data_IF_377271939641
#
_entry.id   IF_377271939641
#
_cell.length_a   1.000
_cell.length_b   1.000
_cell.length_c   1.000
_cell.angle_alpha   90.00
_cell.angle_beta   90.00
_cell.angle_gamma   90.00
#
_symmetry.space_group_name_H-M   'P 1'
#
loop_
_entity.id
_entity.type
_entity.pdbx_description
1 polymer ?
#
# COMPACT_ATOMS: atom_id res chain seq x y z
N UNK A 1 0.76 10.23 -24.58
CA UNK A 1 1.76 10.18 -23.12
C UNK A 1 1.81 8.98 -22.45
N UNK A 2 3.10 7.90 -22.84
CA UNK A 2 3.70 6.87 -22.33
C UNK A 2 3.59 6.28 -20.66
N UNK A 3 2.64 6.29 -19.85
CA UNK A 3 3.15 6.49 -18.50
C UNK A 3 3.52 5.41 -18.18
N UNK A 4 4.64 4.91 -17.79
CA UNK A 4 5.84 4.04 -17.73
C UNK A 4 5.08 3.70 -16.45
N UNK A 5 4.36 2.96 -15.96
CA UNK A 5 4.57 2.35 -14.98
C UNK A 5 5.26 2.12 -14.02
N UNK A 6 6.19 2.93 -12.88
CA UNK A 6 6.95 2.15 -12.05
C UNK A 6 7.00 0.86 -11.52
N UNK A 7 7.87 0.05 -11.36
CA UNK A 7 7.80 -1.55 -10.49
C UNK A 7 7.95 -0.59 -9.12
N UNK A 8 7.47 -1.73 -7.83
CA UNK A 8 7.30 -1.48 -6.56
C UNK A 8 8.66 -1.19 -6.34
N UNK A 9 9.68 -1.73 -6.60
CA UNK A 9 11.09 -1.77 -6.49
C UNK A 9 11.70 -0.25 -6.76
N UNK A 10 11.56 0.08 -7.80
CA UNK A 10 11.81 1.97 -8.14
C UNK A 10 10.91 2.80 -7.23
N UNK A 11 9.44 2.66 -6.86
CA UNK A 11 9.06 2.76 -6.13
C UNK A 11 9.81 3.45 -4.69
N UNK A 12 9.96 2.18 -4.17
CA UNK A 12 10.34 2.08 -2.48
C UNK A 12 11.67 3.10 -2.80
N UNK A 13 12.59 2.65 -4.08
CA UNK A 13 13.65 3.08 -3.93
C UNK A 13 14.04 4.77 -3.96
N UNK A 14 12.61 5.51 -4.74
CA UNK A 14 12.22 6.86 -4.68
C UNK A 14 11.95 7.40 -3.10
N UNK A 15 10.96 6.17 -2.39
CA UNK A 15 10.44 6.83 -1.42
C UNK A 15 11.99 6.94 -0.37
N UNK A 16 13.00 5.84 -0.73
CA UNK A 16 14.17 5.64 0.69
C UNK A 16 14.94 7.28 0.08
N UNK A 17 14.84 7.17 -1.14
CA UNK A 17 15.35 9.09 -1.77
C UNK A 17 15.43 9.97 -1.13
N UNK A 18 14.02 10.15 0.01
CA UNK A 18 13.26 11.29 0.00
C UNK A 18 11.24 11.93 -0.34
N UNK A 19 11.85 10.74 -1.90
CA UNK A 19 9.86 10.87 -2.35
C UNK A 19 9.17 10.50 -2.00
N UNK A 20 8.38 11.34 -0.50
CA UNK A 20 7.46 11.14 0.16
C UNK A 20 6.29 10.75 -0.81
N UNK A 21 5.62 10.87 -2.08
CA UNK A 21 5.21 10.64 -3.27
C UNK A 21 4.69 9.12 -3.40
N UNK A 22 6.21 8.54 -3.46
CA UNK A 22 6.37 7.06 -3.80
C UNK A 22 5.49 5.74 -2.83
N UNK A 23 5.64 6.31 -1.92
CA UNK A 23 4.71 5.63 -0.61
C UNK A 23 3.52 5.48 -0.57
N UNK A 24 2.49 6.73 -1.31
CA UNK A 24 1.63 6.76 -1.57
C UNK A 24 1.08 6.12 -2.85
N UNK A 25 1.78 5.99 -3.68
CA UNK A 25 1.66 5.25 -5.22
C UNK A 25 1.66 3.70 -4.92
N UNK A 26 2.82 3.09 -4.17
CA UNK A 26 2.37 1.69 -3.84
C UNK A 26 1.32 1.74 -2.52
N UNK A 27 1.15 2.26 -2.02
CA UNK A 27 -0.09 1.71 -1.09
C UNK A 27 -1.52 2.16 -2.17
N UNK A 28 -1.89 2.80 -3.14
CA UNK A 28 -2.88 3.21 -3.80
C UNK A 28 -2.76 1.82 -4.39
N UNK A 29 -1.53 1.47 -5.06
CA UNK A 29 -1.60 0.34 -6.06
C UNK A 29 -2.18 -1.02 -5.67
N UNK A 30 -2.07 -1.25 -4.45
CA UNK A 30 -2.32 -2.44 -3.32
C UNK A 30 -3.56 -2.29 -2.70
N UNK A 31 -3.76 -1.11 -2.27
CA UNK A 31 -4.65 -0.99 -1.78
C UNK A 31 -6.02 -2.11 -1.77
N UNK A 32 -6.83 -1.75 -3.24
CA UNK A 32 -7.66 -2.58 -3.60
C UNK A 32 -7.67 -4.26 -3.35
N UNK A 33 -6.62 -4.78 -3.51
CA UNK A 33 -6.61 -6.03 -3.86
C UNK A 33 -6.21 -6.77 -2.02
N UNK A 34 -5.01 -5.77 -1.45
CA UNK A 34 -5.26 -5.85 0.02
C UNK A 34 -6.57 -5.84 0.67
N UNK A 35 -7.58 -4.93 0.59
CA UNK A 35 -8.66 -4.95 1.21
C UNK A 35 -9.78 -5.62 0.82
N UNK A 36 -10.07 -6.10 -0.82
CA UNK A 36 -10.55 -7.52 -1.22
C UNK A 36 -10.13 -8.80 -0.87
N UNK A 37 -8.99 -9.06 0.31
CA UNK A 37 -8.64 -10.39 0.18
C UNK A 37 -8.89 -9.84 1.85
N UNK A 38 -8.53 -9.04 2.86
CA UNK A 38 -9.43 -9.32 4.03
C UNK A 38 -10.69 -9.41 4.13
N UNK A 39 -11.50 -8.54 3.39
CA UNK A 39 -13.05 -8.51 3.32
C UNK A 39 -13.34 -10.10 2.85
N UNK A 40 -12.75 -11.16 2.25
CA UNK A 40 -13.22 -12.09 1.50
C UNK A 40 -12.67 -12.81 2.98
N UNK A 41 -11.93 -12.65 4.00
CA UNK A 41 -11.18 -13.63 5.17
C UNK A 41 -12.75 -13.01 6.31
N UNK A 42 -13.10 -11.87 6.43
CA UNK A 42 -13.61 -11.73 7.72
C UNK A 42 -15.47 -11.62 6.86
N UNK A 43 -15.77 -11.21 5.56
CA UNK A 43 -16.97 -10.67 5.43
C UNK A 43 -17.68 -9.75 6.41
N UNK A 44 -17.04 -8.59 6.57
CA UNK A 44 -17.64 -7.70 7.25
C UNK A 44 -16.88 -6.50 6.63
N UNK A 45 -17.65 -5.25 6.04
CA UNK A 45 -16.89 -4.28 5.89
C UNK A 45 -15.64 -3.30 6.99
N UNK A 46 -16.47 -3.07 8.02
CA UNK A 46 -16.02 -2.09 8.82
C UNK A 46 -14.79 -2.88 9.40
N UNK A 47 -14.99 -4.52 10.06
CA UNK A 47 -13.75 -5.16 10.21
C UNK A 47 -12.59 -5.32 9.23
N UNK A 48 -12.97 -5.41 7.91
CA UNK A 48 -11.92 -5.48 6.77
C UNK A 48 -11.49 -3.98 6.42
N UNK A 49 -12.23 -2.97 6.90
CA UNK A 49 -11.40 -1.48 6.94
C UNK A 49 -10.53 -0.86 8.02
N UNK A 50 -10.85 -1.61 9.51
CA UNK A 50 -9.95 -1.57 10.51
C UNK A 50 -8.62 -2.41 10.26
N UNK A 51 -9.12 -3.46 9.68
CA UNK A 51 -7.65 -4.43 9.83
C UNK A 51 -6.96 -3.91 8.62
N UNK A 52 -7.46 -3.45 7.74
CA UNK A 52 -7.24 -2.81 6.42
C UNK A 52 -6.22 -1.53 6.80
N UNK A 53 -6.76 -0.65 7.36
CA UNK A 53 -5.97 0.81 8.04
C UNK A 53 -4.23 0.15 9.12
N UNK A 54 -5.11 -0.79 9.81
CA UNK A 54 -3.95 -1.31 10.97
C UNK A 54 -2.61 -1.73 9.83
N UNK A 55 -2.70 -2.50 8.81
CA UNK A 55 -2.47 -3.64 8.22
C UNK A 55 -1.25 -2.14 7.02
N UNK A 56 -1.74 -1.30 6.63
CA UNK A 56 -0.66 0.03 6.35
C UNK A 56 -0.20 0.64 7.17
N UNK A 57 -0.86 0.82 8.21
CA UNK A 57 0.38 1.61 9.16
C UNK A 57 1.66 0.72 9.52
N UNK A 58 1.07 -0.73 9.61
CA UNK A 58 2.42 -2.00 9.84
C UNK A 58 3.38 -2.03 8.94
N UNK A 59 2.62 -1.90 7.32
CA UNK A 59 3.95 -1.42 6.33
C UNK A 59 4.69 -0.33 6.23
N UNK A 60 3.89 0.73 6.21
CA UNK A 60 4.77 1.71 6.75
C UNK A 60 5.74 1.76 7.35
N UNK A 61 5.58 1.14 8.77
CA UNK A 61 6.76 1.43 9.80
C UNK A 61 8.12 0.42 9.34
N UNK A 62 7.19 -0.75 9.09
CA UNK A 62 8.36 -2.07 8.27
C UNK A 62 9.29 -0.85 7.10
N UNK A 63 8.74 -0.43 6.49
CA UNK A 63 9.18 0.52 5.82
C UNK A 63 10.65 1.31 5.96
N UNK A 64 10.29 1.91 7.29
CA UNK A 64 11.21 3.13 7.79
C UNK A 64 11.61 3.01 8.62
N UNK A 65 12.10 1.69 9.39
CA UNK A 65 12.79 0.33 9.91
C UNK A 65 13.96 0.56 8.89
#
# INVERSE_FOLDING_TARGET
MNIQVLSDQHLLNNYRSGDQSAISKLIERHKRRVRDYIYMMVKDNDVADDIFQETFIKVIRVIDE
#
